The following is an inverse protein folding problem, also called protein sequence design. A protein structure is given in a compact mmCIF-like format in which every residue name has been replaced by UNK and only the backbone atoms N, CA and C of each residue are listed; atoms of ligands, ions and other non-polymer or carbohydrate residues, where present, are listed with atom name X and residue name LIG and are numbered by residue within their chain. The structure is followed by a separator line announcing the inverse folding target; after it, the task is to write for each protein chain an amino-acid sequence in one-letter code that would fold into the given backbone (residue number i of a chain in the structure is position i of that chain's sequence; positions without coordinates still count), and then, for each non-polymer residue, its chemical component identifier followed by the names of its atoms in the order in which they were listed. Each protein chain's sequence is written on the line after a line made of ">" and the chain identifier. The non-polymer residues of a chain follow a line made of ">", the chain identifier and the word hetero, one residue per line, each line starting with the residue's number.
data_IF_611509757456
#
_entry.id   IF_611509757456
#
_cell.length_a   1.000
_cell.length_b   1.000
_cell.length_c   1.000
_cell.angle_alpha   90.00
_cell.angle_beta   90.00
_cell.angle_gamma   90.00
#
_symmetry.space_group_name_H-M   'P 1'
#
loop_
_entity.id
_entity.type
_entity.pdbx_description
1 polymer ?
#
# COMPACT_ATOMS: atom_id res chain seq x y z
N UNK A 1 -4.03 -4.34 -12.68
CA UNK A 1 -2.72 -4.98 -13.59
C UNK A 1 -2.00 -3.38 -14.00
N UNK A 2 -0.71 -3.00 -14.09
CA UNK A 2 -0.12 -1.77 -14.36
C UNK A 2 0.46 -1.68 -15.68
N UNK A 3 -0.35 -0.54 -16.19
CA UNK A 3 -0.74 -0.58 -17.64
C UNK A 3 0.59 -0.25 -18.06
N UNK A 4 2.01 0.92 -17.63
CA UNK A 4 2.68 1.30 -17.88
C UNK A 4 4.10 0.42 -17.93
N UNK A 5 4.13 0.15 -19.36
CA UNK A 5 5.44 -0.91 -19.31
C UNK A 5 6.99 -0.47 -19.09
N UNK A 6 6.67 0.92 -19.51
CA UNK A 6 8.37 1.56 -19.11
C UNK A 6 8.75 1.56 -17.73
N UNK A 7 7.72 1.95 -16.66
CA UNK A 7 7.68 1.78 -15.31
C UNK A 7 7.74 0.26 -14.89
N UNK A 8 7.49 -0.71 -15.40
CA UNK A 8 7.93 -1.70 -14.83
C UNK A 8 8.84 -2.43 -15.38
N UNK A 9 9.60 -2.04 -16.25
CA UNK A 9 10.83 -1.98 -17.03
C UNK A 9 11.69 -1.44 -15.90
N UNK A 10 11.65 -0.34 -15.59
CA UNK A 10 12.41 0.56 -14.74
C UNK A 10 12.53 -0.09 -12.93
N UNK A 11 11.51 -0.98 -12.95
CA UNK A 11 11.16 -1.85 -11.44
C UNK A 11 12.10 -2.88 -11.22
N UNK A 12 11.72 -3.61 -12.04
CA UNK A 12 12.72 -5.01 -12.79
C UNK A 12 14.40 -4.39 -12.80
N UNK A 13 14.88 -3.45 -13.50
CA UNK A 13 15.77 -3.01 -13.61
C UNK A 13 16.76 -2.99 -11.89
N UNK A 14 15.99 -2.64 -11.03
CA UNK A 14 16.16 -1.98 -9.84
C UNK A 14 16.29 -2.93 -8.92
N UNK A 15 15.08 -3.90 -8.84
CA UNK A 15 15.74 -5.48 -8.42
C UNK A 15 16.67 -6.41 -9.18
N UNK A 16 16.78 -5.95 -10.12
CA UNK A 16 18.41 -6.56 -10.64
C UNK A 16 19.30 -5.67 -10.33
N UNK A 17 19.73 -4.35 -10.16
CA UNK A 17 20.68 -3.81 -9.57
C UNK A 17 20.59 -4.23 -8.30
N UNK A 18 19.42 -4.50 -7.41
CA UNK A 18 19.36 -5.11 -5.97
C UNK A 18 19.62 -6.04 -5.39
N UNK A 19 20.44 -7.07 -6.74
CA UNK A 19 20.77 -8.54 -6.90
C UNK A 19 19.67 -9.40 -6.17
N UNK A 20 18.64 -9.12 -6.52
CA UNK A 20 17.56 -10.13 -6.31
C UNK A 20 17.21 -11.23 -7.50
N UNK A 21 17.55 -12.54 -6.62
CA UNK A 21 17.96 -13.39 -7.17
C UNK A 21 16.70 -14.37 -8.35
N UNK A 22 15.48 -14.09 -8.12
CA UNK A 22 14.29 -14.55 -8.83
C UNK A 22 13.49 -13.37 -8.48
N UNK A 23 12.26 -13.47 -9.52
CA UNK A 23 11.16 -12.79 -10.04
C UNK A 23 10.18 -13.75 -9.52
N UNK A 24 9.00 -13.25 -8.65
CA UNK A 24 7.85 -13.91 -8.71
C UNK A 24 6.60 -13.24 -9.44
N UNK A 25 5.95 -13.72 -10.16
CA UNK A 25 4.89 -12.82 -11.00
C UNK A 25 3.11 -13.66 -10.39
N UNK A 26 3.11 -12.15 -9.80
CA UNK A 26 1.52 -12.06 -9.10
C UNK A 26 0.41 -12.36 -10.54
N UNK A 27 -0.18 -13.18 -10.29
CA UNK A 27 -1.14 -13.26 -11.49
C UNK A 27 -2.46 -13.53 -11.56
N UNK A 28 -2.66 -14.07 -10.22
CA UNK A 28 -4.00 -13.75 -9.80
C UNK A 28 -5.01 -12.52 -9.58
N UNK A 29 -4.52 -11.51 -8.99
CA UNK A 29 -4.69 -10.28 -8.84
C UNK A 29 -5.27 -9.24 -10.13
N UNK A 30 -5.86 -9.78 -10.89
CA UNK A 30 -6.36 -8.90 -12.51
C UNK A 30 -7.47 -8.06 -11.93
N UNK A 31 -8.58 -8.39 -10.81
CA UNK A 31 -9.48 -7.82 -10.55
C UNK A 31 -9.22 -7.84 -9.36
N UNK A 32 -9.02 -6.20 -8.61
CA UNK A 32 -9.24 -6.50 -6.80
C UNK A 32 -10.22 -6.73 -6.20
N UNK A 33 -10.15 -7.87 -5.60
CA UNK A 33 -10.92 -8.62 -4.65
C UNK A 33 -11.65 -7.56 -3.65
N UNK A 34 -13.02 -7.90 -3.42
CA UNK A 34 -13.85 -7.04 -2.48
C UNK A 34 -13.68 -7.51 -1.15
N UNK A 35 -12.95 -6.76 -0.24
CA UNK A 35 -12.12 -6.97 0.82
C UNK A 35 -13.57 -6.36 1.44
N UNK A 36 -14.98 -7.47 2.03
CA UNK A 36 -15.86 -6.00 2.58
C UNK A 36 -15.47 -5.51 3.91
N UNK A 37 -14.39 -5.94 4.28
CA UNK A 37 -13.64 -5.25 6.14
C UNK A 37 -13.45 -3.95 5.22
N UNK A 38 -12.72 -3.58 4.63
CA UNK A 38 -12.30 -2.40 4.22
C UNK A 38 -12.99 -1.75 3.77
N UNK A 39 -13.90 -2.10 2.64
CA UNK A 39 -15.09 -1.59 2.90
C UNK A 39 -16.31 -1.01 3.77
N UNK A 40 -16.73 -1.67 4.69
CA UNK A 40 -16.88 -1.65 6.21
C UNK A 40 -16.54 -0.02 7.04
N UNK A 41 -15.16 -0.36 6.53
CA UNK A 41 -13.82 0.82 7.83
C UNK A 41 -13.85 1.50 6.73
N UNK A 42 -14.03 1.48 5.34
CA UNK A 42 -13.49 2.67 4.79
C UNK A 42 -12.20 2.63 4.84
N UNK A 43 -11.32 1.82 4.41
CA UNK A 43 -9.84 2.00 4.66
C UNK A 43 -9.53 2.63 3.14
N UNK A 44 -8.80 3.36 3.81
CA UNK A 44 -8.11 4.28 2.30
C UNK A 44 -6.73 4.92 2.88
N UNK A 45 -5.93 4.77 1.46
CA UNK A 45 -4.84 6.04 1.61
C UNK A 45 -5.07 7.11 1.02
N UNK A 46 -4.46 8.18 1.83
CA UNK A 46 -4.96 8.94 3.36
C UNK A 46 -6.32 7.70 3.50
N UNK A 47 -6.23 7.82 5.32
CA UNK A 47 -7.02 7.46 5.87
C UNK A 47 -8.53 8.05 6.39
N UNK A 48 -9.93 7.29 5.75
CA UNK A 48 -10.60 8.04 5.78
C UNK A 48 -11.21 8.41 7.64
N UNK A 49 -11.35 9.81 7.61
CA UNK A 49 -11.98 10.12 8.99
C UNK A 49 -13.17 10.23 9.48
N UNK A 50 -13.60 8.99 9.58
CA UNK A 50 -15.48 8.93 10.23
C UNK A 50 -15.42 8.71 11.44
N UNK A 51 -16.22 8.70 12.03
CA UNK A 51 -16.69 9.15 13.68
C UNK A 51 -16.30 7.23 14.17
N UNK A 52 -16.54 6.76 13.30
CA UNK A 52 -16.68 5.51 14.06
C UNK A 52 -14.92 5.13 13.84
N UNK A 53 -14.36 5.47 12.84
CA UNK A 53 -12.85 5.72 12.77
C UNK A 53 -11.97 6.39 13.62
N UNK A 54 -12.53 7.49 13.73
CA UNK A 54 -11.71 8.20 15.20
C UNK A 54 -12.19 7.96 16.66
N UNK A 55 -13.39 7.62 16.95
CA UNK A 55 -13.65 6.74 18.13
C UNK A 55 -12.61 5.36 18.04
N UNK A 56 -12.56 4.41 17.28
CA UNK A 56 -11.89 3.58 17.24
C UNK A 56 -10.26 3.84 17.42
N UNK A 57 -9.53 5.01 16.78
CA UNK A 57 -8.23 5.59 16.70
C UNK A 57 -8.22 5.74 18.24
N UNK A 58 -9.21 6.52 19.10
CA UNK A 58 -8.98 6.87 20.21
C UNK A 58 -8.57 5.65 21.45
N UNK A 59 -9.28 4.91 21.10
CA UNK A 59 -9.25 3.40 22.18
C UNK A 59 -7.71 2.74 21.40
N UNK A 60 -7.06 2.79 20.68
CA UNK A 60 -5.64 2.27 20.35
C UNK A 60 -4.63 3.68 20.00
N UNK A 61 -4.25 4.16 21.87
CA UNK A 61 -3.16 5.22 21.58
C UNK A 61 -2.00 4.60 21.44
N UNK A 62 -1.70 3.89 21.81
CA UNK A 62 -0.05 3.15 21.26
C UNK A 62 0.47 2.97 19.75
N UNK A 63 -1.29 2.39 18.88
CA UNK A 63 -0.57 2.03 18.33
C UNK A 63 -0.70 3.30 17.04
N UNK A 64 -1.43 4.45 17.14
CA UNK A 64 -1.30 5.78 16.83
C UNK A 64 -0.52 6.42 17.03
N UNK A 65 0.37 6.29 18.19
CA UNK A 65 1.67 7.10 18.10
C UNK A 65 2.28 6.51 17.21
N UNK A 66 2.55 5.09 17.38
CA UNK A 66 3.33 4.50 16.85
C UNK A 66 3.45 4.36 14.97
N UNK A 67 2.18 4.73 14.65
CA UNK A 67 2.17 5.35 13.19
C UNK A 67 2.61 6.78 12.80
N UNK A 68 2.15 8.10 13.98
CA UNK A 68 2.58 8.72 13.63
C UNK A 68 4.08 8.80 13.76
N UNK A 69 5.08 8.43 14.63
CA UNK A 69 6.45 7.91 14.42
C UNK A 69 6.65 6.80 13.02
N UNK A 70 5.61 6.62 12.12
CA UNK A 70 6.84 6.05 10.52
C UNK A 70 6.82 7.61 10.10
N UNK A 71 7.70 7.15 8.99
CA UNK A 71 8.46 7.78 8.28
C UNK A 71 8.21 7.31 6.85
N UNK A 72 7.75 6.64 6.86
CA UNK A 72 7.57 5.74 5.11
C UNK A 72 5.94 5.47 5.17
N UNK A 73 5.25 6.53 4.77
CA UNK A 73 3.79 6.39 4.90
C UNK A 73 2.96 6.12 3.36
N UNK A 74 3.87 5.83 2.38
CA UNK A 74 3.22 5.65 0.72
C UNK A 74 4.30 4.31 0.13
N UNK A 75 3.90 4.09 -0.39
CA UNK A 75 4.09 2.68 -1.61
C UNK A 75 5.60 2.99 -2.13
N UNK A 76 6.60 2.93 -1.33
CA UNK A 76 8.19 3.51 -1.92
C UNK A 76 8.76 3.01 -3.23
N UNK A 77 7.77 1.60 -3.53
CA UNK A 77 8.22 1.22 -4.96
C UNK A 77 7.73 1.89 -6.08
N UNK A 78 5.85 2.95 -5.62
CA UNK A 78 5.26 3.16 -6.35
C UNK A 78 5.57 4.53 -6.37
N UNK A 79 5.95 4.93 -5.17
CA UNK A 79 6.03 6.67 -5.40
C UNK A 79 6.63 6.93 -6.38
N UNK A 80 6.00 8.28 -6.95
CA UNK A 80 6.51 8.87 -8.09
C UNK A 80 6.15 8.26 -9.45
N UNK A 81 5.48 7.65 -9.46
CA UNK A 81 4.21 6.80 -10.88
C UNK A 81 3.03 7.00 -11.15
N UNK A 82 2.39 7.99 -9.70
CA UNK A 82 1.46 8.64 -10.04
C UNK A 82 1.02 9.54 -9.70
#
# INVERSE_FOLDING_TARGET
>A
MMKDRHFMQQLIQRAKNAKCSALVLTADLQIMGQRHKDIKNGLSAPPKLNLANLINMCTKPTWCLGMLRTQRRTFGNIVGHV
#
